data_IF_942222405008
#
_entry.id   IF_942222405008
#
_cell.length_a   1.000
_cell.length_b   1.000
_cell.length_c   1.000
_cell.angle_alpha   90.00
_cell.angle_beta   90.00
_cell.angle_gamma   90.00
#
_symmetry.space_group_name_H-M   'P 1'
#
loop_
_entity.id
_entity.type
_entity.pdbx_description
1 polymer ?
#
# COMPACT_ATOMS: atom_id res chain seq x y z
N UNK A 1 7.05 5.91 30.24
CA UNK A 1 6.24 5.95 28.79
C UNK A 1 4.78 6.14 28.99
N UNK A 2 4.59 7.00 28.16
CA UNK A 2 2.89 7.43 27.90
C UNK A 2 2.75 6.81 26.56
N UNK A 3 1.91 6.08 26.74
CA UNK A 3 0.81 5.43 25.17
C UNK A 3 -0.29 6.54 24.66
N UNK A 4 -0.02 7.05 23.40
CA UNK A 4 -1.25 8.03 22.85
C UNK A 4 -2.18 6.93 21.90
N UNK A 5 -3.11 6.68 22.24
CA UNK A 5 -4.03 5.96 21.26
C UNK A 5 -4.96 6.20 20.90
N UNK A 6 -5.02 7.98 20.36
CA UNK A 6 -5.42 8.72 19.55
C UNK A 6 -5.76 10.02 19.75
N UNK A 7 -5.63 11.25 19.09
CA UNK A 7 -4.99 12.48 19.09
C UNK A 7 -5.80 13.38 18.02
N UNK A 8 -6.90 14.06 18.93
CA UNK A 8 -8.09 14.55 18.51
C UNK A 8 -8.00 16.19 18.72
N UNK A 9 -7.55 16.99 17.33
CA UNK A 9 -7.08 18.08 17.47
C UNK A 9 -7.49 18.60 16.63
N UNK A 10 -7.43 20.29 16.46
CA UNK A 10 -7.32 20.44 14.99
C UNK A 10 -5.93 20.97 14.18
N UNK A 11 -4.91 20.51 15.37
CA UNK A 11 -3.41 21.05 14.53
C UNK A 11 -2.91 19.91 15.13
N UNK A 12 -1.77 19.32 14.54
CA UNK A 12 -0.92 18.24 15.21
C UNK A 12 0.48 18.83 14.54
N UNK A 13 1.46 19.45 15.67
CA UNK A 13 3.02 19.52 15.01
C UNK A 13 3.67 18.46 15.43
N UNK A 14 4.60 17.96 14.36
CA UNK A 14 5.98 17.59 14.68
C UNK A 14 7.06 18.18 15.10
N UNK A 15 8.08 18.63 16.39
CA UNK A 15 9.03 19.44 15.97
C UNK A 15 10.16 19.37 15.15
N UNK A 16 10.44 17.78 14.73
CA UNK A 16 11.56 17.19 14.18
C UNK A 16 10.67 16.61 12.94
N UNK A 17 10.05 15.49 12.97
CA UNK A 17 9.57 14.24 11.86
C UNK A 17 8.84 13.87 12.74
N UNK A 18 7.55 13.08 11.54
CA UNK A 18 7.09 12.60 11.78
C UNK A 18 6.91 11.22 10.62
N UNK A 19 6.49 10.12 11.16
CA UNK A 19 6.38 8.79 10.34
C UNK A 19 5.39 8.05 10.59
N UNK A 20 5.19 7.46 9.57
CA UNK A 20 4.42 6.03 9.77
C UNK A 20 5.20 4.65 9.71
N UNK A 21 5.47 3.71 10.52
CA UNK A 21 6.25 2.38 10.35
C UNK A 21 5.83 1.85 9.46
N UNK A 22 6.92 1.21 8.45
CA UNK A 22 6.91 0.60 7.55
C UNK A 22 6.16 -0.73 8.12
N UNK A 23 5.58 -1.49 7.24
CA UNK A 23 5.24 -2.95 7.49
C UNK A 23 5.05 -3.84 6.69
N UNK A 24 5.41 -5.08 6.76
CA UNK A 24 5.95 -6.02 5.48
C UNK A 24 4.40 -6.82 5.40
N UNK A 25 4.11 -6.58 3.74
CA UNK A 25 2.94 -7.46 3.45
C UNK A 25 3.30 -8.60 3.25
N UNK A 26 3.38 -9.93 3.60
CA UNK A 26 3.20 -11.27 2.41
C UNK A 26 1.79 -11.72 2.14
N UNK A 27 1.90 -12.44 0.78
CA UNK A 27 1.09 -12.95 0.51
C UNK A 27 1.09 -14.98 0.76
N UNK A 28 -0.06 -15.18 0.47
CA UNK A 28 -0.64 -16.42 1.00
C UNK A 28 -1.43 -16.63 0.13
N UNK A 29 -1.44 -18.29 -0.68
CA UNK A 29 -2.57 -18.85 -1.54
C UNK A 29 -2.54 -17.58 -2.66
N UNK A 30 -1.92 -17.07 -3.58
CA UNK A 30 -1.98 -16.02 -4.48
C UNK A 30 -2.84 -14.89 -3.28
N UNK A 31 -3.03 -14.47 -2.46
CA UNK A 31 -3.63 -13.45 -2.07
C UNK A 31 -2.64 -12.63 -1.08
N UNK A 32 -2.82 -11.43 -1.11
CA UNK A 32 -1.98 -10.29 0.61
C UNK A 32 -3.19 -9.79 1.09
N UNK A 33 -3.11 -9.89 2.05
CA UNK A 33 -3.82 -9.29 3.23
C UNK A 33 -3.68 -8.10 3.23
N UNK A 34 -3.83 -6.89 3.00
CA UNK A 34 -3.22 -5.56 4.06
C UNK A 34 -4.74 -4.95 4.70
N UNK A 35 -4.16 -4.71 6.30
CA UNK A 35 -5.12 -3.99 7.06
C UNK A 35 -4.40 -2.85 7.16
N UNK A 36 -5.55 -2.09 7.07
CA UNK A 36 -5.10 -0.32 6.74
C UNK A 36 -4.59 0.39 7.89
N UNK A 37 -4.89 0.38 9.21
CA UNK A 37 -4.47 0.30 10.31
C UNK A 37 -2.98 0.28 10.70
N UNK A 38 -3.10 -1.09 10.46
CA UNK A 38 -1.80 -1.66 11.29
C UNK A 38 -0.76 -1.69 10.49
N UNK A 39 -1.12 -1.38 9.19
CA UNK A 39 0.00 -1.39 7.95
C UNK A 39 -0.25 -0.42 6.93
N UNK A 40 -0.72 0.99 7.45
CA UNK A 40 -0.86 2.06 6.38
C UNK A 40 0.29 2.47 5.22
N UNK A 41 1.42 2.07 6.14
CA UNK A 41 2.59 2.44 4.87
C UNK A 41 3.51 1.12 5.02
N UNK A 42 3.27 0.39 3.74
CA UNK A 42 3.20 -1.04 3.85
C UNK A 42 4.50 -1.47 2.57
N UNK A 43 5.42 -2.06 2.58
CA UNK A 43 5.77 -3.08 1.44
C UNK A 43 5.96 -4.53 1.24
N UNK A 44 5.99 -5.09 0.01
CA UNK A 44 5.54 -6.10 -0.29
C UNK A 44 6.86 -6.83 -0.94
N UNK A 45 7.62 -7.64 -0.75
CA UNK A 45 8.25 -8.35 -1.76
C UNK A 45 7.86 -9.79 -2.24
N UNK A 46 7.67 -9.80 -3.61
CA UNK A 46 6.87 -10.26 -4.23
C UNK A 46 7.74 -12.30 -4.28
N UNK A 47 6.57 -13.05 -3.94
CA UNK A 47 6.95 -14.17 -4.20
C UNK A 47 6.38 -15.74 -4.58
N UNK A 48 5.34 -14.68 -4.78
CA UNK A 48 4.15 -15.40 -5.88
C UNK A 48 3.17 -14.80 -7.04
N UNK A 49 2.41 -15.12 -7.74
CA UNK A 49 1.62 -14.31 -8.39
C UNK A 49 0.57 -13.99 -7.84
N UNK A 50 -0.03 -12.51 -7.39
CA UNK A 50 -1.01 -12.46 -5.99
C UNK A 50 -1.89 -11.60 -6.87
N UNK A 51 -2.92 -11.42 -5.62
CA UNK A 51 -3.83 -10.46 -5.35
C UNK A 51 -3.53 -9.56 -4.29
N UNK A 52 -3.84 -8.51 -4.83
CA UNK A 52 -4.05 -7.38 -3.01
C UNK A 52 -5.49 -7.51 -2.61
N UNK A 53 -5.80 -8.39 -1.77
CA UNK A 53 -7.09 -8.32 -1.21
C UNK A 53 -7.95 -6.76 -1.05
N UNK A 54 -8.94 -6.41 -0.67
CA UNK A 54 -10.03 -5.34 0.13
C UNK A 54 -9.61 -4.83 1.50
N UNK A 55 -9.10 -3.90 1.93
CA UNK A 55 -8.27 -4.03 2.72
C UNK A 55 -9.22 -3.21 4.15
N UNK A 56 -8.55 -3.82 4.95
CA UNK A 56 -9.47 -4.25 6.45
C UNK A 56 -9.19 -2.91 6.95
N UNK A 57 -10.07 -2.60 8.16
CA UNK A 57 -9.87 -1.51 8.65
C UNK A 57 -10.15 -0.26 8.35
N UNK A 58 -10.73 -0.37 7.29
CA UNK A 58 -10.81 1.11 6.21
C UNK A 58 -11.70 2.13 6.82
N UNK A 59 -11.00 3.27 7.00
CA UNK A 59 -11.67 4.57 7.61
C UNK A 59 -11.75 5.82 6.48
N UNK A 60 -13.12 6.57 6.31
CA UNK A 60 -12.76 7.38 5.68
C UNK A 60 -11.48 8.43 5.77
N UNK A 61 -10.84 9.20 4.76
CA UNK A 61 -9.99 10.07 4.92
C UNK A 61 -8.63 9.08 5.36
N UNK A 62 -8.49 7.86 5.37
CA UNK A 62 -7.53 7.09 5.27
C UNK A 62 -6.22 7.11 4.20
N UNK A 63 -4.73 7.20 4.17
CA UNK A 63 -4.30 7.11 3.19
C UNK A 63 -3.28 6.47 3.74
N UNK A 64 -3.10 5.39 2.44
CA UNK A 64 -1.82 4.00 2.81
C UNK A 64 -1.07 3.94 1.37
N UNK A 65 -0.36 3.39 1.77
CA UNK A 65 0.97 3.30 0.67
C UNK A 65 1.66 1.81 0.64
N UNK A 66 1.62 1.41 -0.40
CA UNK A 66 2.25 -0.07 -0.72
C UNK A 66 3.85 0.03 -1.93
N UNK A 67 4.57 -0.31 -1.06
CA UNK A 67 6.18 -0.44 -2.39
C UNK A 67 6.02 -2.05 -2.52
N UNK A 68 5.99 -2.11 -3.87
CA UNK A 68 6.06 -3.76 -4.60
C UNK A 68 7.51 -3.99 -4.74
N UNK A 69 8.05 -4.84 -4.49
CA UNK A 69 9.38 -4.76 -5.01
C UNK A 69 9.52 -6.44 -5.28
N UNK A 70 10.03 -6.54 -6.94
CA UNK A 70 10.25 -7.49 -7.46
C UNK A 70 11.10 -8.31 -7.01
N UNK A 71 11.05 -9.52 -6.27
CA UNK A 71 12.48 -10.53 -6.44
C UNK A 71 13.36 -10.97 -8.10
N UNK A 72 14.41 -12.03 -7.95
CA UNK A 72 15.08 -12.55 -8.54
C UNK A 72 13.89 -12.99 -9.88
N UNK A 73 12.86 -13.33 -9.75
CA UNK A 73 11.99 -14.22 -9.79
C UNK A 73 10.26 -12.97 -10.65
N UNK A 74 10.22 -11.99 -11.51
CA UNK A 74 8.93 -11.51 -11.82
C UNK A 74 7.97 -12.38 -11.49
N UNK A 75 6.94 -11.48 -10.56
CA UNK A 75 5.38 -11.72 -10.38
C UNK A 75 4.93 -10.37 -10.73
N UNK A 76 3.76 -12.14 -11.00
CA UNK A 76 2.15 -10.72 -11.77
C UNK A 76 1.44 -10.40 -9.92
N UNK A 77 1.03 -9.00 -10.60
CA UNK A 77 0.38 -8.38 -9.08
C UNK A 77 -1.03 -7.80 -9.90
N UNK A 78 -2.38 -8.43 -9.26
CA UNK A 78 -3.86 -8.37 -9.48
C UNK A 78 -4.72 -7.47 -8.40
N UNK A 79 -5.44 -6.39 -8.43
CA UNK A 79 -6.10 -5.47 -7.22
C UNK A 79 -7.41 -6.15 -7.21
N UNK A 80 -7.91 -6.33 -6.19
CA UNK A 80 -9.62 -6.30 -5.89
C UNK A 80 -9.84 -4.94 -6.37
N UNK A 81 -11.71 -5.37 -6.40
CA UNK A 81 -12.40 -4.01 -7.22
C UNK A 81 -12.26 -2.47 -6.27
N UNK A 82 -11.77 -3.34 -5.07
CA UNK A 82 -12.50 -1.88 -4.41
C UNK A 82 -11.00 -0.50 -4.52
N UNK A 83 -10.17 -1.01 -5.07
CA UNK A 83 -9.15 -0.27 -5.72
C UNK A 83 -9.74 0.39 -7.13
N UNK A 84 -10.11 2.02 -6.79
CA UNK A 84 -10.03 2.60 -8.14
C UNK A 84 -8.86 3.51 -8.86
N UNK A 85 -8.97 3.08 -10.08
CA UNK A 85 -8.01 3.83 -10.78
C UNK A 85 -8.58 4.69 -12.07
N UNK A 86 -7.49 5.46 -12.64
CA UNK A 86 -7.91 6.30 -13.62
C UNK A 86 -8.60 5.32 -14.92
N UNK A 87 -8.90 6.07 -15.33
CA UNK A 87 -10.21 5.41 -16.51
C UNK A 87 -10.70 3.95 -15.96
N UNK A 88 -10.84 3.46 -15.00
CA UNK A 88 -11.25 2.57 -14.55
C UNK A 88 -10.53 1.19 -14.99
N UNK A 89 -9.02 1.35 -14.79
CA UNK A 89 -8.13 0.79 -15.72
C UNK A 89 -6.82 0.43 -14.70
N UNK A 90 -6.77 -0.63 -14.15
CA UNK A 90 -5.91 -1.15 -13.10
C UNK A 90 -4.39 -0.88 -13.88
N UNK A 91 -3.42 -0.48 -12.83
CA UNK A 91 -2.22 -0.21 -13.90
C UNK A 91 -2.01 -1.94 -13.73
N UNK A 92 -0.69 -2.17 -14.73
CA UNK A 92 0.25 -3.75 -14.66
C UNK A 92 1.49 -2.89 -13.74
N UNK A 93 1.19 -3.76 -13.22
CA UNK A 93 2.61 -3.50 -12.02
C UNK A 93 3.47 -4.08 -12.68
N UNK A 94 4.84 -3.71 -12.01
CA UNK A 94 6.02 -3.88 -13.32
C UNK A 94 6.53 -4.91 -12.88
N UNK A 95 6.29 -6.14 -13.81
CA UNK A 95 6.34 -7.15 -13.77
C UNK A 95 8.49 -7.83 -14.28
N UNK A 96 9.32 -6.92 -14.02
CA UNK A 96 10.52 -7.42 -13.78
C UNK A 96 11.65 -7.83 -12.75
N UNK A 97 12.46 -8.88 -12.97
CA UNK A 97 13.00 -9.34 -12.04
C UNK A 97 13.93 -7.70 -11.17
N UNK A 98 13.57 -7.46 -9.77
CA UNK A 98 14.96 -6.35 -9.35
C UNK A 98 14.77 -5.19 -9.69
N UNK A 99 13.06 -5.27 -9.39
CA UNK A 99 12.05 -3.48 -10.07
C UNK A 99 11.12 -3.27 -9.04
N UNK A 100 10.88 -2.16 -8.50
CA UNK A 100 9.84 -1.67 -7.51
C UNK A 100 9.15 -1.01 -8.31
N UNK A 101 7.94 -0.89 -7.70
CA UNK A 101 6.64 -0.15 -7.73
C UNK A 101 6.64 0.46 -6.41
N UNK A 102 5.60 1.62 -6.31
CA UNK A 102 4.95 2.80 -5.37
C UNK A 102 3.53 3.01 -5.74
N UNK A 103 2.75 2.92 -5.00
CA UNK A 103 1.53 3.05 -5.21
C UNK A 103 0.57 3.40 -3.66
N UNK A 104 0.03 4.96 -4.48
CA UNK A 104 -0.57 5.30 -3.12
C UNK A 104 -2.08 5.33 -3.07
N UNK A 105 -3.21 5.27 -2.22
CA UNK A 105 -4.39 5.29 -2.01
C UNK A 105 -5.09 5.96 -0.76
N UNK A 106 -6.43 6.92 -1.05
CA UNK A 106 -7.29 7.40 -0.17
C UNK A 106 -8.38 6.51 0.16
N UNK A 107 -9.09 5.93 1.14
CA UNK A 107 -10.04 5.76 1.43
C UNK A 107 -11.41 7.02 1.22
N UNK A 108 -12.29 6.72 0.55
CA UNK A 108 -13.49 8.14 0.58
C UNK A 108 -14.76 7.39 1.66
N UNK A 109 -14.44 6.38 2.02
CA UNK A 109 -15.43 5.53 2.66
C UNK A 109 -16.31 4.59 1.82
N UNK A 110 -15.91 4.51 0.77
CA UNK A 110 -16.41 3.51 0.10
C UNK A 110 -15.52 2.31 -0.82
N UNK A 111 -14.51 3.13 -1.49
CA UNK A 111 -13.44 2.83 -2.25
C UNK A 111 -12.39 3.38 -1.88
N UNK A 112 -11.02 2.62 -2.66
CA UNK A 112 -9.99 3.05 -2.34
C UNK A 112 -9.03 3.68 -3.49
N UNK A 113 -9.03 5.03 -3.52
CA UNK A 113 -8.91 5.88 -4.61
C UNK A 113 -7.50 5.80 -4.69
N UNK A 114 -6.66 5.55 -5.73
CA UNK A 114 -4.92 5.61 -6.37
C UNK A 114 -5.35 7.33 -6.57
N UNK A 115 -3.96 8.28 -5.45
CA UNK A 115 -3.35 9.29 -5.80
C UNK A 115 -2.12 9.58 -6.24
N UNK A 116 -1.75 8.70 -6.48
CA UNK A 116 -0.31 8.32 -6.90
C UNK A 116 0.59 6.79 -6.92
N UNK A 117 1.93 7.02 -8.28
CA UNK A 117 2.31 5.83 -8.46
C UNK A 117 3.50 6.28 -8.80
N UNK A 118 4.65 5.73 -8.60
CA UNK A 118 5.96 6.14 -9.27
C UNK A 118 6.49 4.36 -9.81
N UNK A 119 6.62 3.48 -10.76
CA UNK A 119 6.74 2.62 -11.62
C UNK A 119 8.44 2.22 -11.93
N UNK A 120 8.82 1.42 -11.92
CA UNK A 120 10.28 0.51 -12.57
C UNK A 120 11.13 1.46 -12.40
N UNK A 121 10.96 1.51 -10.97
CA UNK A 121 12.36 2.08 -10.06
C UNK A 121 13.59 0.69 -9.81
N UNK A 122 14.43 0.96 -10.24
CA UNK A 122 15.84 0.13 -10.20
C UNK A 122 15.82 0.02 -8.62
N UNK A 123 15.95 -1.12 -8.28
CA UNK A 123 16.32 -1.46 -6.89
C UNK A 123 18.12 -1.59 -6.85
N UNK A 124 18.78 -0.65 -6.00
CA UNK A 124 19.90 -0.78 -5.35
C UNK A 124 20.32 -1.14 -4.07
#
# INVERSE_FOLDING_TARGET
LSVVTSVTTPLVVASTSARITQVALTSSSNAVAWDSVAAANAFHLTTENTTFSAPSNAVEGAVISVEIAQGGTARTIAWNTVFEFAASTAPTVTATANKTDIFTFRYNGSVWQEIGRVQNMAQT
#
